data_IF_284643575032
#
_entry.id   IF_284643575032
#
_cell.length_a   1.000
_cell.length_b   1.000
_cell.length_c   1.000
_cell.angle_alpha   90.00
_cell.angle_beta   90.00
_cell.angle_gamma   90.00
#
_symmetry.space_group_name_H-M   'P 1'
#
loop_
_entity.id
_entity.type
_entity.pdbx_description
1 polymer ?
#
# COMPACT_ATOMS: atom_id res chain seq x y z
N UNK A 1 4.13 -14.20 -5.09
CA UNK A 1 2.51 -13.65 -5.39
C UNK A 1 2.95 -12.42 -6.54
N UNK A 2 2.96 -11.51 -6.49
CA UNK A 2 3.38 -10.58 -8.08
C UNK A 2 3.42 -11.71 -8.90
N UNK A 3 4.69 -11.82 -9.47
CA UNK A 3 4.95 -13.04 -10.36
C UNK A 3 3.71 -13.89 -10.71
N UNK A 4 2.91 -14.08 -9.82
CA UNK A 4 1.73 -15.34 -9.85
C UNK A 4 0.61 -14.04 -10.37
N UNK A 5 0.38 -13.05 -10.00
CA UNK A 5 -0.57 -12.42 -11.04
C UNK A 5 -0.17 -11.79 -12.21
N UNK A 6 1.02 -11.45 -12.65
CA UNK A 6 2.01 -11.34 -13.73
C UNK A 6 1.72 -12.64 -14.65
N UNK A 7 1.64 -13.90 -14.42
CA UNK A 7 1.84 -15.15 -15.11
C UNK A 7 -0.21 -15.40 -15.29
N UNK A 8 -0.74 -14.93 -14.39
CA UNK A 8 -2.00 -15.09 -14.56
C UNK A 8 -2.45 -14.01 -15.57
N UNK A 9 -2.06 -12.93 -15.87
CA UNK A 9 -2.06 -11.55 -16.59
C UNK A 9 -2.01 -12.72 -17.74
N UNK A 10 -0.94 -13.07 -18.32
CA UNK A 10 0.06 -13.71 -19.61
C UNK A 10 -1.04 -14.87 -19.91
N UNK A 11 -1.55 -15.38 -18.62
CA UNK A 11 -2.50 -16.80 -19.25
C UNK A 11 -4.21 -16.03 -19.65
N UNK A 12 -4.33 -15.04 -19.77
CA UNK A 12 -5.43 -14.36 -19.85
C UNK A 12 -5.20 -13.20 -21.28
N UNK A 13 -3.99 -13.21 -21.72
CA UNK A 13 -3.44 -12.56 -22.73
C UNK A 13 -3.70 -13.50 -24.11
N UNK A 14 -4.59 -13.59 -24.93
CA UNK A 14 -4.69 -14.17 -26.18
C UNK A 14 -3.68 -14.01 -27.26
N UNK A 15 -2.54 -13.02 -26.97
CA UNK A 15 -1.82 -12.68 -28.09
C UNK A 15 -0.72 -13.75 -27.38
N UNK A 16 -0.44 -14.24 -26.27
CA UNK A 16 0.57 -14.94 -25.73
C UNK A 16 0.28 -16.53 -25.92
N UNK A 17 1.24 -17.11 -26.64
CA UNK A 17 0.98 -18.38 -27.32
C UNK A 17 1.61 -19.35 -26.42
N UNK A 18 1.73 -20.09 -25.23
CA UNK A 18 2.54 -21.27 -24.82
C UNK A 18 1.48 -22.55 -23.99
N UNK A 19 2.77 -23.54 -23.79
CA UNK A 19 2.41 -24.79 -23.51
C UNK A 19 1.72 -25.00 -22.51
N UNK A 20 1.97 -24.22 -20.92
CA UNK A 20 1.26 -24.16 -19.81
C UNK A 20 0.03 -24.03 -19.77
N UNK A 21 -0.70 -22.64 -20.99
CA UNK A 21 -1.90 -22.79 -21.01
C UNK A 21 -2.42 -23.80 -20.79
N UNK A 22 -2.64 -24.27 -22.12
CA UNK A 22 -3.16 -26.23 -23.03
C UNK A 22 -3.41 -26.39 -20.71
N UNK A 23 -2.05 -26.81 -20.50
CA UNK A 23 -2.58 -27.88 -19.42
C UNK A 23 -3.22 -26.94 -18.08
N UNK A 24 -3.47 -25.47 -17.99
CA UNK A 24 -4.66 -24.80 -17.40
C UNK A 24 -5.68 -25.82 -17.17
N UNK A 25 -6.49 -25.71 -18.35
CA UNK A 25 -7.69 -26.41 -19.00
C UNK A 25 -7.32 -27.37 -18.42
N UNK A 26 -7.10 -28.21 -18.47
CA UNK A 26 -7.15 -29.71 -17.96
C UNK A 26 -7.00 -29.73 -16.65
N UNK A 27 -6.39 -29.24 -15.82
CA UNK A 27 -6.19 -29.19 -14.50
C UNK A 27 -7.24 -28.44 -13.61
N UNK A 28 -8.01 -27.55 -14.17
CA UNK A 28 -9.02 -26.84 -13.75
C UNK A 28 -10.81 -27.56 -14.19
N UNK A 29 -10.18 -28.20 -15.03
CA UNK A 29 -11.44 -28.89 -15.04
C UNK A 29 -11.84 -29.99 -14.35
N UNK A 30 -10.28 -30.54 -13.31
CA UNK A 30 -11.18 -31.02 -12.09
C UNK A 30 -11.86 -30.51 -10.90
N UNK A 31 -12.05 -29.61 -11.19
CA UNK A 31 -12.59 -28.36 -10.12
C UNK A 31 -13.84 -28.83 -10.33
N UNK A 32 -14.75 -29.52 -9.31
CA UNK A 32 -15.91 -30.02 -8.91
C UNK A 32 -16.32 -30.92 -10.66
N UNK A 33 -14.85 -31.48 -11.47
CA UNK A 33 -15.93 -31.73 -12.52
C UNK A 33 -16.63 -30.96 -13.90
N UNK A 34 -16.45 -29.59 -13.05
CA UNK A 34 -17.27 -28.55 -14.22
C UNK A 34 -17.05 -28.16 -15.83
N UNK A 35 -15.52 -28.36 -15.87
CA UNK A 35 -15.12 -27.77 -17.00
C UNK A 35 -14.99 -26.17 -17.20
N UNK A 36 -14.82 -25.78 -16.32
CA UNK A 36 -15.53 -24.54 -16.68
C UNK A 36 -14.40 -23.62 -17.59
N UNK A 37 -13.17 -24.31 -17.83
CA UNK A 37 -11.75 -23.15 -18.32
C UNK A 37 -11.30 -22.35 -17.63
N UNK A 38 -11.67 -21.01 -18.64
CA UNK A 38 -11.04 -19.80 -17.54
C UNK A 38 -11.99 -19.15 -17.27
N UNK A 39 -13.26 -19.73 -16.80
CA UNK A 39 -14.60 -19.02 -16.13
C UNK A 39 -14.48 -19.46 -14.96
N UNK A 40 -13.42 -20.49 -14.37
CA UNK A 40 -13.22 -20.70 -12.85
C UNK A 40 -13.46 -19.57 -12.03
N UNK A 41 -12.04 -18.24 -13.24
CA UNK A 41 -12.06 -17.59 -12.01
C UNK A 41 -13.34 -16.26 -11.85
N UNK A 42 -14.50 -16.63 -12.15
CA UNK A 42 -16.10 -15.82 -11.59
C UNK A 42 -16.32 -16.99 -10.33
N UNK A 43 -15.48 -18.23 -9.82
CA UNK A 43 -16.04 -18.77 -8.84
C UNK A 43 -15.22 -18.41 -7.68
N UNK A 44 -15.37 -18.51 -6.23
CA UNK A 44 -14.61 -18.83 -5.20
C UNK A 44 -14.50 -19.85 -4.75
N UNK A 45 -13.33 -20.99 -5.34
CA UNK A 45 -12.74 -21.77 -4.88
C UNK A 45 -12.56 -22.22 -3.48
N UNK A 46 -13.24 -23.17 -2.90
CA UNK A 46 -13.07 -23.77 -1.45
C UNK A 46 -11.54 -24.65 -1.44
N UNK A 47 -10.79 -24.17 -0.30
CA UNK A 47 -9.21 -24.42 -0.35
C UNK A 47 -9.23 -25.99 -0.67
N UNK A 48 -10.15 -26.67 -0.25
CA UNK A 48 -10.12 -28.74 -0.70
C UNK A 48 -9.98 -28.83 -1.94
N UNK A 49 -10.64 -28.13 -2.69
CA UNK A 49 -10.61 -28.28 -4.29
C UNK A 49 -9.57 -27.35 -4.93
N UNK A 50 -8.97 -26.35 -4.37
CA UNK A 50 -7.56 -25.74 -4.69
C UNK A 50 -6.52 -27.00 -4.33
N UNK A 51 -6.50 -27.67 -3.45
CA UNK A 51 -5.40 -28.82 -3.04
C UNK A 51 -5.06 -29.92 -3.99
N UNK A 52 -6.23 -30.07 -4.95
CA UNK A 52 -6.45 -31.09 -6.49
C UNK A 52 -5.25 -30.57 -7.37
N UNK A 53 -5.10 -29.29 -7.16
CA UNK A 53 -4.42 -28.80 -8.77
C UNK A 53 -3.23 -28.71 -8.26
N UNK A 54 -2.20 -28.33 -9.27
CA UNK A 54 -0.52 -28.67 -9.25
C UNK A 54 -0.01 -27.40 -8.27
N UNK A 55 0.33 -27.29 -7.65
CA UNK A 55 1.28 -25.83 -7.05
C UNK A 55 1.12 -24.65 -7.20
N UNK A 56 1.52 -24.80 -8.17
CA UNK A 56 1.28 -23.11 -9.56
C UNK A 56 0.29 -22.59 -10.03
N UNK A 57 -0.83 -23.16 -9.69
CA UNK A 57 -2.40 -23.48 -10.34
C UNK A 57 -2.90 -22.79 -8.87
N UNK A 58 -2.74 -23.45 -7.44
CA UNK A 58 -3.00 -22.93 -6.81
C UNK A 58 -2.22 -21.84 -6.08
N UNK A 59 -1.10 -21.55 -6.37
CA UNK A 59 -0.20 -20.11 -6.12
C UNK A 59 -0.81 -18.92 -6.80
N UNK A 60 -1.74 -19.12 -8.55
CA UNK A 60 -2.17 -18.24 -9.41
C UNK A 60 -3.70 -18.14 -8.29
N UNK A 61 -4.46 -19.09 -7.57
CA UNK A 61 -5.60 -18.47 -7.24
C UNK A 61 -5.21 -17.78 -6.20
N UNK A 62 -4.78 -18.18 -5.20
CA UNK A 62 -4.03 -17.43 -3.77
C UNK A 62 -3.92 -16.04 -4.33
N UNK A 63 -2.72 -15.54 -5.08
CA UNK A 63 -2.25 -14.13 -5.52
C UNK A 63 -3.49 -13.52 -5.94
N UNK A 64 -4.53 -14.36 -7.14
CA UNK A 64 -6.05 -13.04 -7.06
C UNK A 64 -7.17 -13.30 -5.79
N UNK A 65 -6.74 -14.32 -4.94
CA UNK A 65 -7.72 -13.73 -3.61
C UNK A 65 -7.03 -12.59 -2.64
N UNK A 66 -5.95 -12.63 -2.87
CA UNK A 66 -5.46 -11.50 -2.05
C UNK A 66 -5.56 -10.28 -2.78
N UNK A 67 -5.86 -9.76 -4.26
CA UNK A 67 -6.25 -9.12 -4.84
C UNK A 67 -8.25 -8.66 -4.82
N UNK A 68 -8.40 -10.21 -4.22
CA UNK A 68 -10.47 -10.10 -4.51
C UNK A 68 -10.66 -8.92 -4.61
N UNK A 69 -10.86 -8.30 -3.35
CA UNK A 69 -11.51 -6.93 -2.93
C UNK A 69 -11.66 -5.73 -4.06
N UNK A 70 -10.33 -5.95 -5.19
CA UNK A 70 -9.96 -4.66 -6.17
C UNK A 70 -10.51 -5.29 -7.61
N UNK A 71 -10.98 -6.88 -7.67
CA UNK A 71 -11.26 -7.12 -8.49
C UNK A 71 -12.42 -6.74 -9.64
N UNK A 72 -13.00 -6.24 -10.33
CA UNK A 72 -14.40 -6.11 -10.96
C UNK A 72 -14.02 -7.09 -12.21
N UNK A 73 -15.12 -7.63 -12.42
CA UNK A 73 -15.83 -8.63 -13.56
C UNK A 73 -16.95 -7.50 -14.46
N UNK A 74 -16.30 -7.02 -15.78
CA UNK A 74 -17.00 -6.32 -16.93
C UNK A 74 -18.39 -7.41 -17.01
N UNK A 75 -19.52 -6.83 -16.29
CA UNK A 75 -20.55 -7.11 -17.13
C UNK A 75 -21.13 -6.75 -18.69
N UNK A 76 -20.55 -7.55 -19.75
CA UNK A 76 -21.15 -7.77 -21.14
C UNK A 76 -22.20 -9.04 -21.34
N UNK A 77 -23.36 -8.83 -21.96
CA UNK A 77 -24.35 -10.02 -22.34
C UNK A 77 -23.76 -11.04 -22.46
N UNK A 78 -22.61 -11.12 -23.58
CA UNK A 78 -21.86 -12.17 -23.28
C UNK A 78 -21.46 -12.91 -22.22
N UNK A 79 -20.96 -12.21 -21.57
CA UNK A 79 -20.04 -12.87 -20.38
C UNK A 79 -21.36 -13.25 -19.12
N UNK A 80 -22.23 -12.82 -18.99
CA UNK A 80 -23.43 -13.23 -18.05
C UNK A 80 -23.85 -14.58 -18.93
N UNK A 81 -23.78 -15.08 -19.85
CA UNK A 81 -24.08 -16.75 -20.49
C UNK A 81 -22.81 -17.58 -19.88
N UNK A 82 -21.78 -16.81 -19.85
CA UNK A 82 -20.91 -17.22 -19.35
C UNK A 82 -20.66 -17.81 -18.12
N UNK A 83 -21.54 -16.50 -17.08
CA UNK A 83 -21.15 -17.02 -15.95
C UNK A 83 -21.81 -18.48 -14.85
N UNK A 84 -20.58 -18.56 -14.11
CA UNK A 84 -20.98 -20.50 -13.58
C UNK A 84 -21.99 -20.30 -12.56
N UNK A 85 -22.98 -21.12 -12.63
CA UNK A 85 -23.96 -21.13 -11.80
C UNK A 85 -24.03 -22.26 -10.32
N UNK A 86 -22.22 -22.55 -10.31
CA UNK A 86 -22.16 -23.24 -8.97
C UNK A 86 -21.19 -22.53 -8.31
N UNK A 87 -20.51 -22.49 -7.24
CA UNK A 87 -19.52 -21.88 -6.71
C UNK A 87 -19.75 -20.42 -6.80
N UNK A 88 -20.52 -19.83 -7.26
CA UNK A 88 -20.30 -18.23 -8.20
C UNK A 88 -21.15 -17.19 -6.47
N UNK A 89 -20.22 -16.33 -6.08
CA UNK A 89 -20.49 -15.64 -4.98
C UNK A 89 -21.61 -15.02 -5.32
N UNK A 90 -22.39 -14.52 -6.43
CA UNK A 90 -23.72 -13.51 -6.82
C UNK A 90 -24.82 -14.86 -7.05
N UNK A 91 -24.43 -15.88 -6.76
CA UNK A 91 -25.67 -16.85 -6.58
C UNK A 91 -25.28 -17.74 -5.30
N UNK A 92 -26.06 -16.90 -4.21
CA UNK A 92 -25.84 -17.51 -3.01
C UNK A 92 -27.67 -17.95 -2.68
N UNK A 93 -27.42 -19.47 -1.77
CA UNK A 93 -28.83 -19.88 -1.16
C UNK A 93 -28.32 -19.91 0.14
N UNK A 94 -28.92 -19.49 0.87
CA UNK A 94 -29.02 -19.26 2.55
C UNK A 94 -26.97 -18.98 3.22
N UNK A 95 -26.85 -17.95 1.92
CA UNK A 95 -25.81 -17.48 2.45
C UNK A 95 -24.45 -18.16 1.79
N UNK A 96 -24.57 -19.00 1.06
CA UNK A 96 -23.60 -20.12 1.24
C UNK A 96 -23.46 -20.37 -0.56
N UNK A 97 -22.61 -20.06 -1.29
CA UNK A 97 -22.45 -20.85 -2.93
C UNK A 97 -23.21 -22.18 -3.00
N UNK A 98 -23.72 -22.64 -3.99
CA UNK A 98 -24.23 -23.82 -4.42
C UNK A 98 -23.77 -24.71 -4.89
N UNK A 99 -23.39 -25.99 -5.03
CA UNK A 99 -22.91 -27.10 -5.60
C UNK A 99 -24.04 -28.36 -5.86
N UNK A 100 -24.66 -28.66 -6.84
CA UNK A 100 -25.27 -29.89 -7.14
C UNK A 100 -24.71 -30.92 -7.96
N UNK A 101 -23.88 -31.80 -7.71
CA UNK A 101 -23.46 -33.14 -8.95
C UNK A 101 -24.48 -33.65 -9.69
N UNK A 102 -25.83 -33.43 -9.30
CA UNK A 102 -26.74 -34.22 -10.61
C UNK A 102 -26.88 -33.23 -11.68
N UNK A 103 -26.91 -31.73 -11.28
CA UNK A 103 -26.98 -30.45 -12.19
C UNK A 103 -25.24 -30.67 -13.49
N UNK A 104 -24.28 -30.60 -12.43
CA UNK A 104 -23.05 -30.43 -13.15
C UNK A 104 -22.57 -31.71 -13.86
N UNK A 105 -22.71 -32.86 -13.49
CA UNK A 105 -23.20 -34.02 -14.07
C UNK A 105 -23.54 -34.26 -15.44
N UNK A 106 -24.76 -33.98 -15.19
CA UNK A 106 -25.62 -33.81 -16.52
C UNK A 106 -25.15 -32.36 -17.45
N UNK A 107 -24.14 -31.88 -17.09
CA UNK A 107 -23.48 -30.76 -18.06
C UNK A 107 -23.73 -29.62 -17.75
N UNK A 108 -24.72 -29.42 -17.05
CA UNK A 108 -25.91 -27.87 -16.56
C UNK A 108 -24.55 -27.43 -15.39
N UNK A 109 -23.70 -26.09 -15.86
CA UNK A 109 -22.89 -25.57 -15.12
C UNK A 109 -22.67 -23.84 -15.17
N UNK A 110 -23.05 -23.24 -16.18
CA UNK A 110 -23.21 -21.97 -16.81
C UNK A 110 -24.95 -21.67 -17.24
N UNK A 111 -24.40 -20.21 -17.14
CA UNK A 111 -26.43 -19.46 -17.20
C UNK A 111 -26.74 -20.34 -18.56
N UNK A 112 -25.68 -19.99 -19.61
CA UNK A 112 -26.04 -20.43 -21.19
C UNK A 112 -26.80 -21.87 -21.16
N UNK A 113 -26.37 -22.65 -20.28
CA UNK A 113 -26.86 -24.13 -19.86
C UNK A 113 -28.16 -24.49 -19.88
N UNK A 114 -29.27 -23.11 -19.34
CA UNK A 114 -30.22 -23.44 -18.69
C UNK A 114 -31.52 -22.34 -19.36
N UNK A 115 -30.42 -21.45 -20.82
CA UNK A 115 -31.32 -20.67 -21.29
C UNK A 115 -31.57 -21.27 -23.03
N UNK A 116 -32.52 -20.69 -23.66
CA UNK A 116 -32.43 -21.23 -24.93
C UNK A 116 -31.85 -20.61 -25.74
N UNK A 117 -31.12 -21.80 -26.90
CA UNK A 117 -30.39 -20.89 -27.78
C UNK A 117 -30.82 -19.87 -29.46
N UNK A 118 -31.77 -20.45 -29.59
CA UNK A 118 -32.51 -20.08 -30.45
C UNK A 118 -33.66 -19.17 -30.22
N UNK A 119 -33.92 -18.83 -28.93
CA UNK A 119 -35.12 -17.54 -28.28
C UNK A 119 -34.91 -17.15 -27.11
N UNK A 120 -35.05 -15.85 -26.63
CA UNK A 120 -34.86 -15.26 -25.50
C UNK A 120 -35.64 -16.25 -23.98
N UNK A 121 -34.99 -16.12 -22.60
CA UNK A 121 -35.64 -16.90 -21.54
C UNK A 121 -34.97 -18.19 -21.53
N UNK A 122 -35.54 -18.61 -20.19
CA UNK A 122 -35.17 -20.16 -19.44
C UNK A 122 -35.84 -21.45 -20.21
N UNK A 123 -34.75 -22.35 -19.78
CA UNK A 123 -35.43 -23.61 -20.11
C UNK A 123 -36.56 -23.70 -18.90
N UNK A 124 -37.61 -24.46 -19.75
CA UNK A 124 -38.66 -24.73 -18.36
C UNK A 124 -37.99 -26.51 -17.79
N UNK A 125 -39.02 -26.38 -16.45
CA UNK A 125 -38.48 -27.35 -15.85
C UNK A 125 -38.46 -28.48 -16.32
N UNK A 126 -39.47 -29.20 -16.99
CA UNK A 126 -39.04 -30.52 -17.66
C UNK A 126 -38.06 -30.82 -18.28
N UNK A 127 -37.37 -29.95 -19.28
CA UNK A 127 -36.23 -29.72 -19.90
C UNK A 127 -34.72 -30.15 -19.11
N UNK A 128 -34.99 -29.80 -17.95
CA UNK A 128 -33.95 -29.76 -16.99
C UNK A 128 -33.74 -31.26 -16.34
N UNK A 129 -35.32 -31.64 -16.27
CA UNK A 129 -35.27 -32.66 -15.74
C UNK A 129 -34.87 -33.89 -16.71
N UNK A 130 -34.96 -33.55 -18.00
CA UNK A 130 -34.59 -34.75 -19.03
C UNK A 130 -33.42 -34.83 -19.32
N UNK A 131 -33.15 -33.72 -19.02
CA UNK A 131 -31.35 -33.57 -19.11
C UNK A 131 -30.47 -34.64 -18.07
N UNK A 132 -30.94 -34.34 -16.85
CA UNK A 132 -30.56 -34.81 -15.35
C UNK A 132 -30.66 -36.65 -15.58
N UNK A 133 -31.83 -36.72 -16.26
CA UNK A 133 -32.70 -38.07 -16.43
C UNK A 133 -32.07 -39.03 -17.23
N UNK A 134 -31.01 -38.42 -18.49
CA UNK A 134 -30.67 -38.89 -19.42
C UNK A 134 -28.61 -39.63 -19.16
N UNK A 135 -28.76 -39.00 -17.50
CA UNK A 135 -27.37 -39.15 -16.86
C UNK A 135 -27.67 -40.24 -15.83
N UNK A 136 -28.66 -40.24 -14.95
CA UNK A 136 -29.11 -40.70 -13.61
C UNK A 136 -30.71 -41.08 -14.06
N UNK A 137 -30.49 -42.57 -14.25
CA UNK A 137 -31.65 -43.23 -14.29
C UNK A 137 -33.08 -42.94 -12.80
N UNK A 138 -32.34 -42.99 -11.67
CA UNK A 138 -33.54 -43.03 -10.90
C UNK A 138 -33.84 -41.64 -10.14
N UNK A 139 -33.72 -40.77 -10.73
CA UNK A 139 -34.00 -39.09 -9.93
C UNK A 139 -35.39 -38.69 -9.87
N UNK A 140 -35.46 -38.42 -8.51
CA UNK A 140 -36.50 -37.46 -7.98
C UNK A 140 -37.01 -36.47 -8.53
N UNK A 141 -37.67 -36.41 -9.13
CA UNK A 141 -38.12 -34.78 -10.28
C UNK A 141 -38.87 -34.05 -10.07
N UNK A 142 -39.50 -34.06 -8.76
CA UNK A 142 -40.02 -33.04 -7.72
C UNK A 142 -38.96 -32.15 -7.04
N UNK A 143 -37.88 -33.16 -6.75
CA UNK A 143 -36.59 -32.85 -6.10
C UNK A 143 -35.97 -31.62 -7.26
N UNK A 144 -35.56 -32.62 -8.60
CA UNK A 144 -34.75 -31.54 -9.18
C UNK A 144 -35.80 -30.08 -9.76
N UNK A 145 -37.22 -30.19 -9.95
CA UNK A 145 -37.76 -29.12 -10.29
C UNK A 145 -37.74 -27.99 -8.77
N UNK A 146 -37.91 -28.53 -7.67
CA UNK A 146 -37.72 -27.49 -6.53
C UNK A 146 -36.26 -26.92 -6.47
N UNK A 147 -35.37 -27.68 -7.02
CA UNK A 147 -33.94 -26.99 -7.03
C UNK A 147 -33.35 -26.05 -8.03
N UNK A 148 -34.28 -26.67 -9.06
CA UNK A 148 -33.95 -25.74 -10.48
C UNK A 148 -35.08 -24.50 -10.09
N UNK A 149 -36.28 -24.08 -9.56
CA UNK A 149 -37.00 -23.24 -9.11
C UNK A 149 -36.62 -22.30 -8.19
N UNK A 150 -35.80 -22.99 -6.94
CA UNK A 150 -34.56 -22.14 -6.02
C UNK A 150 -33.60 -21.73 -6.45
N UNK A 151 -33.10 -22.16 -8.20
CA UNK A 151 -31.65 -21.63 -8.51
C UNK A 151 -32.22 -20.10 -9.11
N UNK A 152 -33.18 -20.46 -10.34
CA UNK A 152 -33.92 -19.40 -10.68
C UNK A 152 -34.33 -18.10 -9.93
N UNK A 153 -34.74 -18.23 -8.82
CA UNK A 153 -35.02 -17.64 -7.84
C UNK A 153 -33.02 -16.67 -7.28
N UNK A 154 -32.67 -17.22 -7.08
CA UNK A 154 -31.28 -16.65 -6.37
C UNK A 154 -30.48 -15.60 -7.19
N UNK A 155 -30.61 -16.23 -9.06
CA UNK A 155 -29.90 -15.31 -9.87
C UNK A 155 -30.49 -14.27 -9.70
N UNK A 156 -29.80 -13.31 -9.92
CA UNK A 156 -29.30 -12.01 -9.83
C UNK A 156 -30.00 -11.40 -11.27
N UNK A 157 -31.02 -10.06 -10.83
CA UNK A 157 -32.07 -10.11 -11.75
C UNK A 157 -31.38 -9.43 -12.89
N UNK A 158 -30.48 -8.09 -12.81
CA UNK A 158 -29.44 -7.94 -13.79
C UNK A 158 -29.02 -9.32 -14.76
N UNK A 159 -29.08 -10.35 -14.71
CA UNK A 159 -28.28 -11.64 -15.54
C UNK A 159 -30.33 -11.56 -16.24
N UNK A 160 -30.90 -12.18 -15.21
CA UNK A 160 -32.61 -11.99 -15.74
C UNK A 160 -32.94 -11.32 -17.00
N UNK A 161 -33.01 -10.11 -16.54
CA UNK A 161 -33.17 -9.06 -17.75
C UNK A 161 -32.30 -9.74 -18.94
N UNK A 162 -31.12 -9.57 -19.01
CA UNK A 162 -30.16 -9.66 -20.01
C UNK A 162 -30.96 -11.26 -20.85
N UNK A 163 -30.86 -12.48 -20.04
CA UNK A 163 -31.47 -13.86 -20.77
C UNK A 163 -33.06 -13.63 -21.60
N UNK A 164 -33.71 -12.52 -20.91
CA UNK A 164 -35.24 -11.85 -21.02
C UNK A 164 -35.32 -11.40 -22.73
N UNK A 165 -34.15 -10.05 -22.59
CA UNK A 165 -33.77 -9.35 -23.46
C UNK A 165 -32.80 -9.67 -25.00
N UNK A 166 -32.13 -10.87 -24.45
CA UNK A 166 -31.13 -10.78 -25.56
C UNK A 166 -31.10 -12.61 -25.91
N UNK A 167 -31.14 -12.87 -27.16
CA UNK A 167 -30.23 -14.22 -27.44
C UNK A 167 -29.41 -14.45 -27.30
N UNK A 168 -28.72 -15.82 -26.28
CA UNK A 168 -27.13 -16.09 -26.95
C UNK A 168 -26.83 -16.35 -28.21
N UNK A 169 -26.12 -15.59 -28.31
CA UNK A 169 -25.34 -16.02 -29.85
C UNK A 169 -23.77 -16.74 -29.42
N UNK A 170 -23.98 -18.11 -30.51
CA UNK A 170 -22.50 -18.74 -30.06
C UNK A 170 -21.43 -17.67 -30.88
N UNK A 171 -20.76 -17.29 -29.49
CA UNK A 171 -19.83 -16.44 -29.79
C UNK A 171 -18.09 -17.32 -29.46
N UNK A 172 -17.03 -16.93 -30.16
CA UNK A 172 -16.05 -17.55 -30.53
C UNK A 172 -15.49 -17.55 -29.31
N UNK A 173 -14.82 -19.24 -28.49
CA UNK A 173 -14.13 -18.64 -26.99
C UNK A 173 -13.27 -17.78 -26.46
N UNK A 174 -13.73 -16.67 -25.94
CA UNK A 174 -13.34 -15.28 -25.40
C UNK A 174 -12.42 -15.62 -24.12
N UNK A 175 -10.86 -15.15 -23.84
CA UNK A 175 -10.50 -14.94 -23.03
C UNK A 175 -11.09 -13.92 -21.81
N UNK A 176 -11.49 -14.38 -20.33
CA UNK A 176 -11.93 -13.47 -19.56
C UNK A 176 -11.09 -12.13 -19.38
N UNK A 177 -11.99 -11.08 -19.13
CA UNK A 177 -11.19 -9.85 -19.24
C UNK A 177 -11.79 -9.82 -17.12
N UNK A 178 -10.40 -9.09 -16.62
CA UNK A 178 -10.28 -9.11 -15.46
C UNK A 178 -9.83 -7.80 -15.26
N UNK A 179 -10.78 -6.69 -14.80
CA UNK A 179 -10.26 -5.29 -14.19
C UNK A 179 -10.24 -5.10 -12.95
N UNK A 180 -8.84 -4.37 -12.53
CA UNK A 180 -8.49 -4.06 -11.26
C UNK A 180 -9.08 -2.65 -11.05
N UNK A 181 -9.58 -2.41 -9.77
CA UNK A 181 -9.68 -0.97 -9.41
C UNK A 181 -8.47 -0.72 -8.61
N UNK A 182 -7.69 0.46 -8.52
CA UNK A 182 -7.38 0.99 -7.63
C UNK A 182 -6.78 2.62 -7.23
N UNK A 183 -6.96 3.04 -6.76
CA UNK A 183 -7.53 4.86 -6.50
C UNK A 183 -8.58 5.45 -7.55
N UNK A 184 -9.34 4.46 -7.39
CA UNK A 184 -10.48 4.76 -8.87
C UNK A 184 -9.89 4.67 -10.41
N UNK A 185 -9.34 4.34 -10.14
CA UNK A 185 -8.35 3.82 -12.09
C UNK A 185 -8.89 2.67 -12.30
N UNK A 186 -9.53 2.15 -13.24
CA UNK A 186 -9.74 1.07 -13.42
C UNK A 186 -8.30 0.39 -14.53
N UNK A 187 -7.77 -0.56 -14.30
CA UNK A 187 -6.45 -1.16 -15.14
C UNK A 187 -7.03 -2.61 -15.52
N UNK A 188 -6.76 -2.94 -16.65
CA UNK A 188 -7.17 -4.15 -17.42
C UNK A 188 -5.49 -5.00 -16.67
N UNK A 189 -6.04 -6.62 -16.32
CA UNK A 189 -4.63 -7.22 -15.66
C UNK A 189 -3.95 -7.69 -16.27
N UNK A 190 -4.52 -7.63 -17.59
CA UNK A 190 -2.97 -8.42 -18.78
C UNK A 190 -2.27 -7.57 -19.02
N UNK A 191 -2.55 -6.03 -19.07
CA UNK A 191 -1.61 -5.06 -19.45
C UNK A 191 -1.03 -4.54 -17.93
N UNK A 192 -1.43 -4.84 -16.83
CA UNK A 192 -0.60 -4.35 -15.30
C UNK A 192 1.28 -4.83 -15.86
N UNK A 193 1.80 -3.57 -15.20
CA UNK A 193 3.02 -3.52 -14.73
C UNK A 193 3.04 -4.22 -13.38
N UNK A 194 4.14 -4.98 -13.49
CA UNK A 194 4.64 -5.40 -11.91
C UNK A 194 4.87 -4.39 -11.16
N UNK A 195 4.87 -2.75 -11.20
CA UNK A 195 5.31 -1.79 -9.73
C UNK A 195 3.03 -1.58 -9.68
N UNK A 196 2.67 -1.79 -10.77
CA UNK A 196 1.21 -1.31 -10.80
C UNK A 196 0.33 -2.28 -10.12
N UNK A 197 0.88 -3.66 -10.01
CA UNK A 197 0.68 -5.15 -9.00
C UNK A 197 0.79 -4.89 -7.20
N UNK A 198 2.50 -4.20 -7.28
CA UNK A 198 2.90 -4.05 -6.40
C UNK A 198 2.14 -3.33 -5.12
N UNK A 199 2.02 -1.63 -6.04
CA UNK A 199 1.30 -1.12 -5.22
C UNK A 199 -0.32 -1.44 -4.72
N UNK A 200 -0.98 -2.22 -5.70
CA UNK A 200 -2.35 -2.40 -5.66
C UNK A 200 -2.31 -3.96 -3.91
N UNK A 201 -1.22 -4.40 -4.20
CA UNK A 201 -0.97 -5.19 -2.72
C UNK A 201 -0.87 -4.33 -1.15
N UNK A 202 0.48 -3.34 -1.74
CA UNK A 202 0.73 -2.48 -0.95
C UNK A 202 -0.50 -2.07 0.24
N UNK A 203 -1.57 -1.60 -0.62
CA UNK A 203 -2.88 -0.79 -0.05
C UNK A 203 -3.74 -2.09 0.66
N UNK A 204 -3.27 -3.06 0.20
CA UNK A 204 -4.00 -4.09 1.33
C UNK A 204 -3.35 -4.43 2.50
N UNK A 205 -2.36 -4.10 2.61
CA UNK A 205 -1.13 -4.77 3.32
C UNK A 205 -0.70 -3.17 4.52
N UNK A 206 -0.85 -2.30 4.06
CA UNK A 206 0.00 -1.32 4.72
C UNK A 206 -0.93 -0.13 5.67
N UNK A 207 -0.93 -0.45 7.10
CA UNK A 207 -1.51 0.24 7.99
C UNK A 207 -0.88 0.97 8.12
N UNK A 208 -1.24 2.76 8.70
CA UNK A 208 -0.34 3.74 9.33
C UNK A 208 0.04 3.56 10.55
N UNK A 209 1.57 3.97 11.17
CA UNK A 209 2.37 3.63 11.84
C UNK A 209 1.24 4.43 13.09
N UNK A 210 1.57 3.41 14.14
CA UNK A 210 0.48 4.35 15.46
C UNK A 210 1.52 5.34 16.26
N UNK A 211 3.00 5.78 15.88
CA UNK A 211 3.51 6.55 15.63
C UNK A 211 3.18 8.49 15.10
N UNK A 212 2.23 7.78 14.13
CA UNK A 212 2.06 8.80 13.63
C UNK A 212 0.48 9.81 14.63
N UNK A 213 -0.21 8.95 15.06
CA UNK A 213 -1.91 9.41 16.01
C UNK A 213 -0.96 10.23 16.71
N UNK A 214 0.31 10.15 17.62
CA UNK A 214 0.74 11.03 18.61
C UNK A 214 1.06 12.43 17.96
N UNK A 215 1.74 12.57 16.58
CA UNK A 215 2.15 13.81 16.13
C UNK A 215 1.10 13.93 15.61
N UNK A 216 -0.31 13.77 15.16
CA UNK A 216 -1.60 14.61 14.79
C UNK A 216 -2.47 14.89 15.61
N UNK A 217 -2.14 14.69 16.56
CA UNK A 217 -2.82 15.05 18.00
C UNK A 217 -1.61 16.20 19.13
N UNK A 218 -0.66 15.98 18.60
CA UNK A 218 0.75 17.13 18.96
C UNK A 218 0.34 18.57 18.24
N UNK A 219 0.66 18.72 17.52
CA UNK A 219 0.48 19.34 16.21
C UNK A 219 -0.53 19.40 15.20
N UNK A 220 -1.88 18.87 15.08
CA UNK A 220 -2.96 19.22 14.21
C UNK A 220 -2.69 18.79 13.43
N UNK A 221 -1.50 17.88 12.61
CA UNK A 221 -1.20 17.48 11.69
C UNK A 221 -2.17 16.45 10.53
N UNK A 222 -2.45 17.10 8.94
CA UNK A 222 -3.41 15.83 8.46
C UNK A 222 -2.62 14.94 7.99
N UNK A 223 -3.06 13.74 7.82
CA UNK A 223 -2.44 12.29 7.49
C UNK A 223 -1.60 12.80 5.69
N UNK A 224 -2.34 13.44 5.03
CA UNK A 224 -1.65 13.83 3.70
C UNK A 224 -0.36 14.58 3.80
N UNK A 225 -0.36 15.08 5.46
CA UNK A 225 1.31 15.99 5.06
C UNK A 225 2.49 15.00 5.78
N UNK A 226 1.89 13.49 5.82
CA UNK A 226 3.17 12.56 6.25
C UNK A 226 3.89 12.26 4.83
N UNK A 227 3.13 12.16 3.62
CA UNK A 227 3.90 11.65 2.77
C UNK A 227 5.04 12.67 2.38
N UNK A 228 5.15 14.00 2.37
CA UNK A 228 6.05 15.08 2.59
C UNK A 228 7.04 14.73 3.59
N UNK A 229 6.39 14.76 5.15
CA UNK A 229 7.46 14.21 6.15
C UNK A 229 8.14 13.48 5.74
N UNK A 230 7.82 12.01 5.05
CA UNK A 230 8.52 10.62 4.72
C UNK A 230 9.29 10.82 3.98
N UNK A 231 9.30 11.53 2.47
CA UNK A 231 9.92 12.31 1.59
C UNK A 231 11.79 12.80 1.85
N UNK A 232 11.21 13.66 3.52
CA UNK A 232 12.29 14.34 3.76
C UNK A 232 13.33 13.48 4.94
N UNK A 233 12.42 12.29 5.05
CA UNK A 233 13.36 11.41 6.60
C UNK A 233 14.17 10.57 5.28
N UNK A 234 13.36 10.14 4.69
CA UNK A 234 14.13 9.03 3.09
C UNK A 234 15.01 9.58 2.36
N UNK A 235 15.62 10.67 3.09
CA UNK A 235 16.58 10.90 1.57
C UNK A 235 17.98 10.32 1.40
N UNK A 236 18.12 9.93 -0.35
CA UNK A 236 19.19 8.98 -0.58
C UNK A 236 20.42 9.35 0.19
N UNK A 237 20.28 10.67 -0.06
CA UNK A 237 22.19 11.67 0.14
C UNK A 237 21.84 12.36 1.88
N UNK A 238 21.25 11.82 2.38
CA UNK A 238 21.08 11.89 3.84
C UNK A 238 21.80 10.70 4.54
N UNK A 239 22.99 11.33 5.86
CA UNK A 239 23.75 10.43 6.29
C UNK A 239 22.43 9.38 7.18
N UNK A 240 22.94 8.02 7.27
CA UNK A 240 22.23 7.13 7.65
C UNK A 240 21.55 6.80 9.25
N UNK A 241 22.18 7.61 10.33
CA UNK A 241 22.32 7.64 11.35
C UNK A 241 21.12 9.26 11.52
N UNK A 242 21.11 9.87 10.48
CA UNK A 242 20.27 10.97 10.49
C UNK A 242 18.80 10.38 10.32
N UNK A 243 18.98 9.78 9.10
CA UNK A 243 17.75 8.90 8.13
C UNK A 243 17.16 8.31 9.60
N UNK A 244 17.90 7.42 10.60
CA UNK A 244 17.50 6.21 11.39
C UNK A 244 16.65 6.68 12.25
N UNK A 245 17.67 8.13 13.01
CA UNK A 245 16.96 8.88 14.19
C UNK A 245 15.83 9.60 13.82
N UNK A 246 15.67 10.07 12.88
CA UNK A 246 14.32 10.30 12.37
C UNK A 246 12.82 9.96 12.15
N UNK A 247 13.35 8.78 11.64
CA UNK A 247 12.78 7.23 11.59
C UNK A 247 12.03 7.04 12.89
N UNK A 248 13.18 6.76 14.13
CA UNK A 248 12.75 6.83 15.57
C UNK A 248 11.72 7.65 15.93
N UNK A 249 12.28 8.78 15.58
CA UNK A 249 11.53 9.82 16.42
C UNK A 249 9.90 9.96 15.47
N UNK A 250 9.54 10.02 14.73
CA UNK A 250 8.26 9.84 13.70
C UNK A 250 7.67 8.68 14.45
N UNK A 251 8.29 7.06 14.44
CA UNK A 251 7.53 6.36 15.14
C UNK A 251 7.37 6.38 16.56
N UNK A 252 7.89 7.17 16.91
CA UNK A 252 8.01 7.28 18.57
C UNK A 252 8.17 6.19 19.05
N UNK A 253 9.75 5.49 18.59
CA UNK A 253 10.42 4.23 19.05
C UNK A 253 11.50 4.82 19.72
N UNK A 254 12.33 5.91 19.94
CA UNK A 254 12.95 6.20 20.82
C UNK A 254 12.91 5.74 21.72
N UNK A 255 13.81 5.15 22.67
CA UNK A 255 14.16 5.00 23.86
C UNK A 255 14.04 5.85 25.03
N UNK A 256 13.48 6.47 25.68
CA UNK A 256 13.25 7.51 27.17
C UNK A 256 13.20 6.62 28.42
N UNK A 257 13.24 7.53 29.36
CA UNK A 257 13.38 7.58 30.47
C UNK A 257 12.30 6.47 31.19
N UNK A 258 10.55 7.12 30.24
CA UNK A 258 9.35 6.75 30.24
C UNK A 258 9.02 5.05 30.41
N UNK A 259 9.31 4.80 28.84
CA UNK A 259 9.50 3.38 28.11
C UNK A 259 10.64 2.39 28.85
N UNK A 260 11.97 2.99 28.92
CA UNK A 260 12.92 2.40 29.85
C UNK A 260 12.29 2.32 31.34
N UNK A 261 11.75 2.69 31.95
CA UNK A 261 11.06 2.62 33.26
C UNK A 261 10.15 1.32 33.09
N UNK A 262 9.12 1.60 32.06
CA UNK A 262 8.37 0.54 31.73
C UNK A 262 8.51 -1.44 31.50
N UNK A 263 9.82 -1.05 30.76
CA UNK A 263 10.72 -2.26 30.52
C UNK A 263 11.90 -2.47 31.90
N UNK A 264 11.71 -2.18 32.93
CA UNK A 264 12.54 -2.72 33.84
C UNK A 264 13.87 -2.11 33.99
N UNK A 265 14.01 -1.13 32.83
CA UNK A 265 15.70 -0.98 32.28
C UNK A 265 16.58 0.48 33.19
N UNK A 266 15.58 1.01 33.89
CA UNK A 266 15.63 1.82 34.82
C UNK A 266 14.92 2.16 36.40
N UNK A 267 15.39 2.53 36.95
CA UNK A 267 14.38 2.77 38.33
C UNK A 267 13.31 4.19 37.87
N UNK A 268 13.61 4.53 37.67
CA UNK A 268 13.05 6.34 37.21
C UNK A 268 12.65 6.43 36.36
N UNK A 269 12.13 7.26 35.98
CA UNK A 269 11.41 8.32 34.65
C UNK A 269 12.01 9.81 34.55
N UNK A 270 13.28 10.36 35.56
CA UNK A 270 13.41 11.46 35.57
C UNK A 270 14.45 11.43 34.33
N UNK A 271 14.32 12.72 33.86
CA UNK A 271 15.63 13.00 32.55
C UNK A 271 16.78 13.54 33.18
N UNK A 272 17.66 12.77 32.72
CA UNK A 272 19.30 12.49 33.56
C UNK A 272 20.18 14.09 32.81
N UNK A 273 19.18 14.81 32.02
CA UNK A 273 20.07 16.21 31.46
C UNK A 273 19.10 17.37 32.51
N UNK A 274 17.95 17.39 32.79
CA UNK A 274 17.65 18.46 33.84
C UNK A 274 17.10 18.36 35.47
N UNK A 275 17.13 16.94 35.29
CA UNK A 275 16.82 16.52 36.82
C UNK A 275 15.64 17.01 37.29
N UNK A 276 15.20 17.42 36.80
CA UNK A 276 13.67 17.76 37.28
C UNK A 276 12.25 17.08 36.88
N UNK A 277 12.30 16.50 35.63
CA UNK A 277 10.92 16.23 34.69
C UNK A 277 10.98 14.87 34.39
N UNK A 278 10.00 14.20 34.10
CA UNK A 278 9.82 13.11 33.40
C UNK A 278 10.29 12.97 31.87
N UNK A 279 11.13 12.23 31.43
CA UNK A 279 11.53 12.14 30.23
C UNK A 279 10.58 11.37 28.81
N UNK A 280 9.74 11.93 28.36
CA UNK A 280 9.12 11.65 27.54
C UNK A 280 9.84 12.04 26.26
N UNK A 281 9.67 11.96 24.59
CA UNK A 281 10.22 12.19 23.66
C UNK A 281 9.93 13.72 23.58
N UNK A 282 8.83 14.28 23.39
CA UNK A 282 8.78 15.96 23.69
C UNK A 282 9.70 16.89 24.70
N UNK A 283 9.95 16.12 25.69
CA UNK A 283 10.93 17.10 26.86
C UNK A 283 12.26 16.72 26.19
N UNK A 284 12.59 15.56 25.95
CA UNK A 284 13.85 15.15 24.75
C UNK A 284 14.35 16.27 24.00
N UNK A 285 12.87 16.55 23.42
CA UNK A 285 13.42 17.37 21.91
C UNK A 285 13.02 19.22 21.97
N UNK A 286 12.14 19.54 22.90
CA UNK A 286 11.27 20.69 23.34
C UNK A 286 11.21 21.08 24.75
N UNK A 287 10.77 20.58 25.42
CA UNK A 287 10.65 20.91 26.72
C UNK A 287 11.61 21.11 28.04
N UNK A 288 12.68 19.91 27.87
CA UNK A 288 14.23 20.39 28.68
C UNK A 288 14.60 21.91 28.51
N UNK A 289 14.60 22.35 29.77
CA UNK A 289 14.98 23.57 30.14
C UNK A 289 16.58 23.34 29.64
N UNK A 290 17.43 22.36 29.85
CA UNK A 290 18.53 22.50 29.43
C UNK A 290 18.39 22.71 27.89
N UNK A 291 17.51 23.20 27.10
CA UNK A 291 17.72 23.09 26.06
C UNK A 291 17.21 25.07 25.21
N UNK A 292 17.21 25.77 26.63
CA UNK A 292 16.58 27.41 26.19
C UNK A 292 17.66 28.00 25.32
N UNK A 293 19.09 27.87 25.68
CA UNK A 293 19.71 28.71 24.80
C UNK A 293 19.53 27.96 23.67
N UNK A 294 19.67 26.69 23.41
CA UNK A 294 19.66 25.99 22.07
C UNK A 294 18.64 26.26 21.23
N UNK A 295 17.50 26.33 21.61
CA UNK A 295 15.83 27.19 20.92
C UNK A 295 16.24 28.27 20.47
N UNK A 296 16.90 29.02 21.62
CA UNK A 296 16.86 30.43 21.18
C UNK A 296 18.01 30.57 19.94
N UNK A 297 19.47 30.13 19.98
CA UNK A 297 20.38 29.30 18.65
C UNK A 297 19.69 29.43 17.52
N UNK A 298 19.15 28.63 17.84
CA UNK A 298 18.14 27.33 16.23
C UNK A 298 16.73 28.83 15.97
N UNK A 299 16.17 29.49 16.59
CA UNK A 299 15.17 30.73 16.36
C UNK A 299 15.97 31.84 15.58
N UNK A 300 16.83 32.10 16.19
CA UNK A 300 17.56 32.61 15.15
C UNK A 300 18.22 32.48 14.09
N UNK A 301 18.84 31.40 14.04
CA UNK A 301 18.91 30.71 12.06
C UNK A 301 17.73 30.69 11.25
N UNK A 302 16.29 30.06 11.87
CA UNK A 302 15.39 30.30 11.24
C UNK A 302 15.05 31.54 10.71
N UNK A 303 14.92 32.84 11.45
CA UNK A 303 14.72 34.40 11.22
C UNK A 303 15.62 34.38 10.13
N UNK A 304 16.73 34.30 10.52
CA UNK A 304 18.29 34.38 8.83
C UNK A 304 17.62 33.43 7.55
N UNK A 305 17.13 32.16 7.86
CA UNK A 305 16.77 31.16 6.75
C UNK A 305 15.29 32.03 6.17
N UNK A 306 14.28 32.87 6.96
CA UNK A 306 13.34 33.44 6.21
C UNK A 306 13.30 34.53 6.31
N UNK A 307 14.92 35.31 6.46
CA UNK A 307 14.59 36.80 5.88
C UNK A 307 14.11 36.94 4.53
N UNK A 308 14.30 36.20 3.59
CA UNK A 308 13.97 36.32 2.10
C UNK A 308 12.63 35.40 2.17
N UNK A 309 11.98 35.18 2.54
CA UNK A 309 10.78 34.33 2.21
C UNK A 309 9.49 35.40 2.26
N UNK A 310 9.15 35.09 1.04
CA UNK A 310 8.09 35.71 0.12
C UNK A 310 6.38 35.17 0.73
N UNK A 311 6.37 34.72 1.86
CA UNK A 311 5.51 33.89 1.80
C UNK A 311 4.54 33.94 3.25
N UNK A 312 2.92 34.23 3.37
CA UNK A 312 1.40 34.31 4.31
C UNK A 312 2.04 33.47 5.34
N UNK A 313 2.63 31.94 4.47
CA UNK A 313 2.60 31.00 5.89
C UNK A 313 3.92 31.24 6.81
N UNK A 314 4.69 31.97 6.65
CA UNK A 314 5.75 31.62 7.90
C UNK A 314 4.93 31.94 9.36
N UNK A 315 4.10 32.77 9.42
CA UNK A 315 2.57 32.31 10.83
C UNK A 315 2.69 30.99 11.05
N UNK A 316 2.50 30.48 10.61
CA UNK A 316 1.52 28.98 10.58
C UNK A 316 3.04 27.54 11.03
N UNK A 317 4.18 28.51 10.92
CA UNK A 317 5.63 27.71 11.21
C UNK A 317 5.50 27.89 12.74
N UNK A 318 5.38 26.43 13.61
CA UNK A 318 5.57 26.36 15.43
C UNK A 318 6.83 25.89 15.08
N UNK A 319 8.04 26.50 15.57
CA UNK A 319 9.71 26.26 15.78
C UNK A 319 9.89 24.54 16.56
N UNK A 320 8.81 24.15 16.99
CA UNK A 320 8.34 22.88 17.75
C UNK A 320 8.19 21.85 16.77
N UNK A 321 6.71 22.23 16.14
CA UNK A 321 6.50 21.53 14.87
C UNK A 321 7.99 21.41 14.17
N UNK A 322 8.43 22.46 13.60
CA UNK A 322 9.47 22.51 12.53
C UNK A 322 10.63 21.54 12.79
N UNK A 323 11.28 21.06 14.43
CA UNK A 323 12.03 20.79 15.00
C UNK A 323 11.70 18.77 14.96
N UNK A 324 10.65 18.40 14.92
CA UNK A 324 10.16 18.10 15.25
C UNK A 324 10.07 16.83 13.49
N UNK A 325 9.13 17.86 13.08
CA UNK A 325 8.37 17.27 11.70
C UNK A 325 9.11 17.48 10.53
N UNK A 326 9.94 18.42 10.25
CA UNK A 326 10.30 19.39 9.36
C UNK A 326 9.04 20.32 8.80
N UNK A 327 9.59 21.12 7.55
CA UNK A 327 8.78 22.08 6.68
C UNK A 327 8.57 21.18 5.75
N UNK A 328 6.85 21.19 5.64
CA UNK A 328 5.75 20.06 4.91
C UNK A 328 5.40 21.07 3.87
N UNK A 329 6.09 21.98 3.14
CA UNK A 329 5.83 22.22 1.69
C UNK A 329 6.83 23.19 1.72
N UNK A 330 7.15 23.72 0.32
CA UNK A 330 7.55 24.75 -0.45
C UNK A 330 7.22 25.97 -0.10
N UNK A 331 8.06 26.63 0.08
CA UNK A 331 8.11 27.88 0.39
C UNK A 331 9.63 28.64 -0.40
N UNK A 332 8.72 29.77 -1.15
CA UNK A 332 9.69 30.20 -1.97
C UNK A 332 10.92 31.22 -0.98
N UNK A 333 12.01 31.61 -1.43
CA UNK A 333 12.91 32.08 -1.12
C UNK A 333 13.99 31.31 -0.06
N UNK A 334 13.11 29.88 0.28
CA UNK A 334 13.84 29.41 1.29
C UNK A 334 14.27 27.96 0.78
N UNK A 335 15.67 27.67 1.12
CA UNK A 335 16.02 26.05 1.23
C UNK A 335 15.29 25.00 2.10
N UNK A 336 14.23 24.60 1.71
CA UNK A 336 13.47 23.48 1.95
C UNK A 336 14.25 22.26 2.57
N UNK A 337 14.92 22.00 1.69
CA UNK A 337 15.50 20.78 1.79
C UNK A 337 16.99 20.70 2.89
N UNK A 338 17.75 22.03 2.58
CA UNK A 338 18.86 22.54 3.86
C UNK A 338 17.87 22.45 5.40
N UNK A 339 17.08 23.33 5.28
CA UNK A 339 16.35 23.46 6.79
C UNK A 339 16.23 22.43 7.27
N UNK A 340 15.16 21.15 6.75
CA UNK A 340 14.94 20.14 6.88
C UNK A 340 16.33 19.27 7.21
N UNK A 341 17.27 19.22 6.61
CA UNK A 341 18.30 18.72 6.46
C UNK A 341 19.43 19.32 8.43
N UNK A 342 18.77 20.45 8.37
CA UNK A 342 19.79 21.01 9.31
C UNK A 342 18.87 20.81 11.04
N UNK A 343 17.30 20.40 11.07
CA UNK A 343 16.46 20.48 11.38
C UNK A 343 16.81 19.18 12.24
N UNK A 344 17.31 17.45 10.86
CA UNK A 344 17.46 16.65 11.07
C UNK A 344 19.23 16.51 11.56
N UNK A 345 19.55 17.74 11.92
CA UNK A 345 21.20 17.36 12.53
C UNK A 345 21.09 17.80 13.72
N UNK A 346 19.84 19.13 14.12
CA UNK A 346 19.62 19.35 15.35
C UNK A 346 18.76 18.08 16.00
N UNK A 347 18.10 17.75 15.93
CA UNK A 347 17.78 16.60 16.47
C UNK A 347 18.85 15.05 17.01
N UNK A 348 19.58 15.03 16.03
CA UNK A 348 20.75 14.03 16.44
C UNK A 348 21.56 14.99 17.44
N UNK A 349 21.92 16.02 17.50
CA UNK A 349 22.92 16.53 18.43
C UNK A 349 21.88 16.43 19.46
N UNK A 350 20.66 17.37 19.89
CA UNK A 350 20.02 16.31 20.95
C UNK A 350 20.53 15.25 21.70
N UNK A 351 19.83 14.34 20.59
CA UNK A 351 19.78 13.06 21.43
C UNK A 351 21.57 12.46 22.04
N UNK A 352 22.03 12.74 20.92
CA UNK A 352 23.63 12.66 20.67
C UNK A 352 24.06 13.23 22.48
N UNK A 353 24.02 14.80 22.40
CA UNK A 353 24.22 15.06 24.19
C UNK A 353 23.46 14.42 24.54
N UNK A 354 22.29 14.15 25.02
CA UNK A 354 21.32 13.37 25.96
C UNK A 354 22.18 12.43 26.17
N UNK A 355 22.92 11.47 25.44
CA UNK A 355 23.24 10.55 25.80
C UNK A 355 24.83 10.25 25.93
N UNK A 356 25.43 11.43 25.77
CA UNK A 356 26.62 11.39 26.40
C UNK A 356 26.63 12.12 27.85
N UNK A 357 25.55 12.89 28.07
CA UNK A 357 25.27 13.03 29.64
C UNK A 357 25.14 11.85 30.57
N UNK A 358 24.09 10.87 29.76
CA UNK A 358 24.08 10.11 30.39
C UNK A 358 25.25 8.60 30.60
N UNK A 359 26.01 8.79 29.71
CA UNK A 359 27.31 7.88 30.22
C UNK A 359 28.59 8.59 30.95
N UNK A 360 27.86 9.77 31.41
CA UNK A 360 28.86 10.32 32.36
C UNK A 360 29.61 11.27 32.00
N UNK A 361 29.46 11.92 30.57
CA UNK A 361 30.29 13.15 30.52
C UNK A 361 29.95 13.97 30.91
N UNK A 362 30.71 14.91 31.55
CA UNK A 362 30.59 16.81 31.92
C UNK A 362 30.49 17.68 30.97
N UNK A 363 29.60 18.53 30.59
CA UNK A 363 29.54 20.09 29.80
C UNK A 363 29.67 19.74 28.47
N UNK A 364 29.31 19.16 27.75
CA UNK A 364 29.06 18.92 26.64
C UNK A 364 28.32 20.36 25.59
N UNK A 365 28.65 21.23 24.90
CA UNK A 365 28.05 22.56 24.29
C UNK A 365 27.17 22.08 23.33
N UNK A 366 25.64 22.51 23.55
CA UNK A 366 24.85 21.82 22.45
C UNK A 366 25.52 22.67 20.52
N UNK A 367 25.33 23.96 21.05
CA UNK A 367 25.79 24.76 19.85
C UNK A 367 26.71 24.55 19.04
N UNK A 368 28.13 24.19 19.63
CA UNK A 368 29.14 23.72 19.70
C UNK A 368 29.34 22.66 18.57
N UNK A 369 28.37 21.36 19.18
CA UNK A 369 27.86 20.21 19.17
C UNK A 369 27.24 20.22 17.54
N UNK A 370 26.36 21.40 17.46
CA UNK A 370 25.41 21.30 16.16
C UNK A 370 26.13 21.91 15.39
N UNK A 371 26.62 23.16 15.33
CA UNK A 371 27.56 23.82 14.03
C UNK A 371 28.97 22.90 13.82
N UNK A 372 29.64 22.13 14.41
CA UNK A 372 30.52 21.16 14.14
C UNK A 372 29.91 20.08 13.37
N UNK A 373 28.71 19.63 13.50
CA UNK A 373 28.34 18.52 13.04
C UNK A 373 27.66 18.96 11.73
N UNK A 374 27.24 19.92 11.73
CA UNK A 374 26.28 20.77 10.70
C UNK A 374 27.45 20.82 9.47
N UNK A 375 29.00 21.45 9.83
CA UNK A 375 29.51 21.47 9.26
C UNK A 375 29.81 20.48 8.43
N UNK A 376 30.90 19.40 9.26
CA UNK A 376 31.10 18.38 9.05
C UNK A 376 30.16 17.46 7.96
N UNK A 377 28.86 16.76 8.19
CA UNK A 377 28.12 16.65 7.39
C UNK A 377 27.72 17.55 6.01
N UNK A 378 27.86 18.81 6.18
CA UNK A 378 27.48 19.43 4.84
C UNK A 378 29.01 19.55 3.94
N UNK A 379 30.02 19.32 4.75
CA UNK A 379 31.35 19.25 3.63
C UNK A 379 31.35 17.42 3.22
N UNK A 380 31.09 16.98 3.82
CA UNK A 380 31.06 15.53 3.48
C UNK A 380 30.09 14.98 2.51
N UNK A 381 28.92 15.91 2.04
CA UNK A 381 28.12 15.53 0.97
C UNK A 381 28.76 16.49 -0.36
N UNK A 382 29.37 17.71 -0.08
CA UNK A 382 29.45 18.39 -0.97
C UNK A 382 31.20 17.68 -1.41
N UNK A 383 32.15 17.01 -0.52
CA UNK A 383 32.75 15.95 -1.56
C UNK A 383 31.94 14.79 -2.36
N UNK A 384 31.37 14.42 -1.65
CA UNK A 384 31.01 12.96 -1.93
C UNK A 384 30.20 13.46 -3.61
N UNK A 385 28.95 14.31 -3.28
CA UNK A 385 28.12 14.67 -4.46
C UNK A 385 29.10 15.13 -5.52
N UNK A 386 30.16 16.31 -5.19
CA UNK A 386 30.72 17.38 -5.95
C UNK A 386 31.41 16.78 -6.58
N UNK A 387 32.41 16.17 -5.67
CA UNK A 387 34.26 15.60 -6.46
C UNK A 387 34.09 14.03 -6.50
N UNK A 388 33.39 13.11 -5.87
CA UNK A 388 33.11 11.66 -6.22
C UNK A 388 32.41 11.04 -7.51
N UNK A 389 31.09 12.13 -7.78
CA UNK A 389 29.81 11.37 -8.37
C UNK A 389 29.54 12.31 -9.00
N UNK A 390 30.40 13.71 -9.32
CA UNK A 390 30.00 14.74 -10.86
C UNK A 390 28.55 15.62 -10.53
N UNK A 391 27.86 15.32 -9.01
CA UNK A 391 26.58 15.89 -9.21
C UNK A 391 26.68 17.30 -8.37
N UNK A 392 27.76 18.18 -9.06
CA UNK A 392 27.49 19.56 -8.17
C UNK A 392 26.03 20.47 -7.92
N UNK A 393 25.25 20.22 -9.38
CA UNK A 393 24.05 20.92 -9.71
C UNK A 393 23.01 20.27 -8.30
N UNK A 394 22.96 19.03 -8.15
CA UNK A 394 21.96 18.54 -6.70
C UNK A 394 22.61 19.28 -5.36
N UNK A 395 24.46 19.45 -5.20
CA UNK A 395 24.54 20.32 -4.20
C UNK A 395 24.36 21.43 -3.79
N UNK A 396 24.42 22.12 -5.29
CA UNK A 396 23.96 23.63 -5.47
C UNK A 396 22.60 23.93 -5.32
N UNK A 397 21.16 22.70 -5.42
CA UNK A 397 20.04 22.98 -5.31
C UNK A 397 19.79 22.64 -3.98
N UNK A 398 20.28 21.75 -3.12
CA UNK A 398 19.85 21.01 -2.23
C UNK A 398 20.77 21.93 -0.38
N UNK A 399 21.86 22.33 -1.13
CA UNK A 399 22.30 23.00 -0.23
C UNK A 399 22.76 24.83 -0.23
N UNK A 400 22.95 25.50 -1.25
CA UNK A 400 23.55 26.26 -1.58
C UNK A 400 22.71 27.49 -1.95
N UNK A 401 21.46 27.17 -3.08
CA UNK A 401 20.89 28.23 -3.81
C UNK A 401 19.43 28.82 -2.32
N UNK A 402 19.22 29.47 -2.98
CA UNK A 402 18.11 30.23 -1.53
C UNK A 402 18.87 29.91 0.10
N UNK A 403 19.85 29.91 0.46
CA UNK A 403 20.38 29.64 1.51
C UNK A 403 21.41 30.49 2.17
N UNK A 404 21.08 31.43 3.00
CA UNK A 404 21.52 32.66 3.64
C UNK A 404 22.73 32.27 4.55
N UNK A 405 22.90 31.33 4.69
CA UNK A 405 23.82 30.29 6.10
C UNK A 405 25.23 29.60 5.52
N UNK A 406 25.10 29.45 3.76
CA UNK A 406 25.90 28.55 3.36
C UNK A 406 26.34 29.30 1.98
N UNK A 407 27.18 29.32 1.51
CA UNK A 407 27.64 30.06 0.33
C UNK A 407 29.03 28.56 -0.24
N UNK A 408 28.78 29.17 -1.43
CA UNK A 408 30.30 28.05 -2.15
C UNK A 408 30.83 29.85 -3.02
N UNK A 409 31.97 29.73 -3.16
CA UNK A 409 32.99 30.61 -3.55
C UNK A 409 34.27 30.25 -3.76
N UNK A 410 34.49 30.18 -5.51
CA UNK A 410 35.80 29.49 -5.70
C UNK A 410 35.81 28.01 -5.18
N UNK A 411 35.07 27.26 -5.50
CA UNK A 411 35.02 25.66 -4.46
C UNK A 411 35.66 25.37 -3.22
N UNK A 412 35.22 26.46 -2.53
CA UNK A 412 34.84 27.00 -0.97
C UNK A 412 33.65 27.09 -0.50
N UNK A 413 33.38 26.24 0.94
CA UNK A 413 32.35 26.58 1.37
C UNK A 413 32.50 27.40 2.29
N UNK A 414 31.84 28.53 2.75
CA UNK A 414 31.58 29.34 3.65
C UNK A 414 30.49 29.58 4.18
N UNK A 415 30.11 29.23 5.78
CA UNK A 415 29.80 28.70 6.53
C UNK A 415 29.18 30.04 7.29
N UNK A 416 28.05 30.40 7.09
CA UNK A 416 27.69 31.81 7.89
C UNK A 416 27.17 31.25 9.63
N UNK A 417 27.40 30.70 10.45
CA UNK A 417 26.50 29.58 11.24
C UNK A 417 26.68 30.33 12.89
#
# INVERSE_FOLDING_TARGET
>A
MLFRLKFLGRLLDDEYQVLWKYTFKYFVSSIYEMKLCHNVFYTVIPNCELKKLPVVYQEFFQALNCIRKNIEFPLSVENVYDQPLFVNPNIVLNNRTIVWHDFIGAGIVCLKDICFEVKTGFLPDHAIVEMIQIVYEDVNVQYVIDRYRNLLNVIPVEWKNTVNSDIHRISIPRTIDISIICKNVHYDLKLCSTKTLYTIMLENIVEEPVGIELWKSEFDVTSEAFSKIWEHVNMYWKPSNLVELDFKVLHNCIFTNIKLQKIGLVDDNICKVCCSEKEDILHIFINCDKLEDFHNYLSSLLVRIFENCDSDKISLVRSEELLILGLRWHMKGVNDSFLNFCMSVARYCIFRRRNLLNSGYSNVNLIKLFQYTLKHYVTYMYVYLCRCHNMSHIFQKKFVMDNPLLEETDNVLVFKL
#
